data_IF_660082069478
#
_entry.id   IF_660082069478
#
_cell.length_a   1.000
_cell.length_b   1.000
_cell.length_c   1.000
_cell.angle_alpha   90.00
_cell.angle_beta   90.00
_cell.angle_gamma   90.00
#
_symmetry.space_group_name_H-M   'P 1'
#
loop_
_entity.id
_entity.type
_entity.pdbx_description
1 polymer ?
#
# COMPACT_ATOMS: atom_id res chain seq x y z
N UNK A 1 -56.29 27.06 8.59
CA UNK A 1 -55.04 28.23 8.48
C UNK A 1 -54.44 28.53 9.94
N UNK A 2 -55.26 28.09 11.26
CA UNK A 2 -54.28 27.83 12.61
C UNK A 2 -53.26 26.64 13.23
N UNK A 3 -53.64 24.83 12.15
CA UNK A 3 -53.15 23.69 11.87
C UNK A 3 -51.69 23.87 11.06
N UNK A 4 -51.98 24.83 9.79
CA UNK A 4 -50.71 24.60 8.90
C UNK A 4 -49.74 25.55 9.55
N UNK A 5 -49.98 27.06 10.03
CA UNK A 5 -49.20 28.27 11.20
C UNK A 5 -48.73 27.35 11.98
N UNK A 6 -49.13 25.98 13.15
CA UNK A 6 -48.57 25.70 14.02
C UNK A 6 -47.63 24.58 13.57
N UNK A 7 -47.75 23.70 11.96
CA UNK A 7 -46.57 22.51 11.62
C UNK A 7 -45.53 23.50 11.20
N UNK A 8 -45.73 24.83 10.37
CA UNK A 8 -44.54 25.53 10.33
C UNK A 8 -43.83 25.92 11.63
N UNK A 9 -44.57 26.68 12.25
CA UNK A 9 -43.82 26.99 13.36
C UNK A 9 -43.23 25.99 14.36
N UNK A 10 -43.59 24.59 14.46
CA UNK A 10 -42.71 23.74 15.13
C UNK A 10 -41.54 23.15 14.28
N UNK A 11 -42.07 23.34 13.14
CA UNK A 11 -40.47 22.93 12.03
C UNK A 11 -39.72 24.10 11.64
N UNK A 12 -40.14 25.09 11.97
CA UNK A 12 -39.11 26.36 12.25
C UNK A 12 -38.74 26.64 13.86
N UNK A 13 -39.11 25.59 14.77
CA UNK A 13 -38.27 25.37 15.97
C UNK A 13 -37.40 24.59 15.62
N UNK A 14 -37.55 23.51 14.93
CA UNK A 14 -36.42 22.53 14.66
C UNK A 14 -35.08 23.25 14.28
N UNK A 15 -35.79 24.10 13.31
CA UNK A 15 -34.59 24.94 12.66
C UNK A 15 -33.57 25.71 13.28
N UNK A 16 -34.10 25.85 14.44
CA UNK A 16 -33.65 27.09 15.71
C UNK A 16 -32.38 26.35 16.91
N UNK A 17 -32.46 25.20 16.85
CA UNK A 17 -31.82 24.54 17.64
C UNK A 17 -30.20 24.43 16.90
N UNK A 18 -29.66 25.35 17.13
CA UNK A 18 -28.03 25.02 16.93
C UNK A 18 -27.50 24.00 18.39
N UNK A 19 -27.32 22.63 17.06
CA UNK A 19 -27.02 21.70 17.31
C UNK A 19 -25.32 21.50 17.70
N UNK A 20 -24.82 21.82 18.42
CA UNK A 20 -22.81 21.77 18.96
C UNK A 20 -23.00 20.19 18.58
N UNK A 21 -22.48 19.72 18.07
CA UNK A 21 -21.39 19.16 17.70
C UNK A 21 -20.33 19.01 18.22
N UNK A 22 -19.83 19.91 19.49
CA UNK A 22 -18.71 20.26 19.71
C UNK A 22 -18.16 20.14 21.24
N UNK A 23 -19.21 20.52 21.69
CA UNK A 23 -19.30 20.90 23.07
C UNK A 23 -18.93 19.82 24.17
N UNK A 24 -18.37 18.57 24.10
CA UNK A 24 -17.72 17.87 24.71
C UNK A 24 -16.17 17.62 24.21
N UNK A 25 -15.85 17.99 22.90
CA UNK A 25 -14.24 18.25 22.89
C UNK A 25 -13.64 18.57 24.11
N UNK A 26 -12.46 18.11 24.17
CA UNK A 26 -11.80 18.37 24.83
C UNK A 26 -10.76 19.77 24.77
N UNK A 27 -10.13 20.79 25.58
CA UNK A 27 -9.72 21.93 25.42
C UNK A 27 -8.64 22.31 24.47
N UNK A 28 -8.43 22.80 23.43
CA UNK A 28 -6.98 22.92 21.89
C UNK A 28 -7.54 21.64 21.02
N UNK A 29 -8.57 20.59 21.02
CA UNK A 29 -9.50 19.76 20.33
C UNK A 29 -10.21 20.75 18.94
N UNK A 30 -9.93 20.30 17.85
CA UNK A 30 -10.57 20.54 16.52
C UNK A 30 -11.44 19.09 15.79
N UNK A 31 -12.56 19.16 16.14
CA UNK A 31 -13.14 18.28 15.40
C UNK A 31 -12.82 18.50 13.68
N UNK A 32 -12.60 17.35 12.91
CA UNK A 32 -12.23 17.02 11.61
C UNK A 32 -13.54 16.92 10.63
N UNK A 33 -13.54 18.05 9.67
CA UNK A 33 -15.17 17.90 9.17
C UNK A 33 -14.63 17.79 7.73
N UNK A 34 -13.85 16.81 7.14
CA UNK A 34 -13.59 16.15 6.03
C UNK A 34 -11.99 17.19 5.35
N UNK A 35 -12.00 16.82 4.04
CA UNK A 35 -11.42 17.48 2.92
C UNK A 35 -11.86 18.37 2.17
N UNK A 36 -11.59 19.88 2.19
CA UNK A 36 -12.04 20.82 1.63
C UNK A 36 -11.67 21.33 -0.08
N UNK A 37 -10.34 21.11 -0.09
CA UNK A 37 -10.08 20.83 -1.41
C UNK A 37 -8.53 20.15 -1.59
N UNK A 38 -8.16 19.63 -2.35
CA UNK A 38 -7.20 19.12 -3.04
C UNK A 38 -6.47 19.53 -4.23
N UNK A 39 -5.33 20.29 -4.47
CA UNK A 39 -4.42 20.93 -5.19
C UNK A 39 -3.74 20.25 -5.86
N UNK A 40 -3.69 19.62 -6.88
CA UNK A 40 -2.45 18.66 -7.50
C UNK A 40 -1.70 19.58 -8.49
N UNK A 41 -0.66 20.11 -8.47
CA UNK A 41 0.04 21.18 -9.75
C UNK A 41 1.35 20.44 -10.05
N UNK A 42 1.62 20.62 -11.49
CA UNK A 42 3.08 20.53 -11.94
C UNK A 42 3.98 21.20 -11.86
N UNK A 43 4.99 21.26 -11.28
CA UNK A 43 6.11 22.54 -11.05
C UNK A 43 6.18 23.54 -12.51
N UNK A 44 6.01 22.83 -13.68
CA UNK A 44 6.09 22.99 -14.70
C UNK A 44 4.90 22.65 -15.45
N UNK A 45 4.12 23.89 -16.22
CA UNK A 45 2.82 23.40 -17.16
C UNK A 45 2.55 22.10 -18.16
N UNK A 46 3.79 22.22 -18.40
CA UNK A 46 3.95 20.76 -19.66
C UNK A 46 4.34 19.78 -19.47
N UNK A 47 4.07 19.68 -18.13
CA UNK A 47 4.33 18.29 -16.90
C UNK A 47 3.06 17.67 -17.18
N UNK A 48 2.28 16.58 -17.46
CA UNK A 48 1.38 15.85 -17.42
C UNK A 48 1.61 14.67 -15.87
N UNK A 49 0.83 14.91 -14.66
CA UNK A 49 0.85 14.03 -13.98
C UNK A 49 -0.17 12.85 -13.98
N UNK A 50 0.36 11.63 -14.13
CA UNK A 50 -0.12 10.22 -14.30
C UNK A 50 -1.03 10.11 -13.49
N UNK A 51 -2.56 9.17 -14.05
CA UNK A 51 -3.25 9.23 -13.24
C UNK A 51 -3.01 7.94 -12.21
N UNK A 52 -2.35 7.12 -12.33
CA UNK A 52 -1.98 6.46 -10.87
C UNK A 52 -1.44 7.25 -10.10
N UNK A 53 -0.86 8.34 -10.10
CA UNK A 53 0.37 9.49 -9.14
C UNK A 53 -0.76 9.84 -8.38
N UNK A 54 -1.74 10.47 -9.13
CA UNK A 54 -3.11 11.56 -8.50
C UNK A 54 -4.09 10.35 -7.47
N UNK A 55 -4.13 9.13 -8.34
CA UNK A 55 -5.24 8.33 -7.06
C UNK A 55 -4.24 7.51 -6.40
N UNK A 56 -2.92 8.04 -6.24
CA UNK A 56 -2.16 7.16 -4.44
C UNK A 56 -2.30 8.34 -3.44
N UNK A 57 -2.23 9.85 -4.53
CA UNK A 57 -2.11 11.16 -3.46
C UNK A 57 -3.72 11.30 -2.93
N UNK A 58 -4.60 10.88 -3.77
CA UNK A 58 -6.15 10.79 -3.33
C UNK A 58 -6.47 9.62 -1.50
N UNK A 59 -5.87 8.66 -2.28
CA UNK A 59 -5.79 7.45 -1.49
C UNK A 59 -5.42 7.80 0.32
N UNK A 60 -4.26 8.29 -0.07
CA UNK A 60 -3.41 8.87 1.06
C UNK A 60 -3.68 9.71 1.81
N UNK A 61 -4.57 10.72 1.13
CA UNK A 61 -5.45 11.91 2.24
C UNK A 61 -7.18 11.40 2.27
N UNK A 62 -7.37 10.26 1.83
CA UNK A 62 -8.73 9.65 2.26
C UNK A 62 -9.00 8.75 3.58
N UNK A 63 -9.40 10.55 4.52
CA UNK A 63 -9.76 10.09 5.63
C UNK A 63 -11.64 11.08 5.72
N UNK A 64 -11.94 9.58 5.97
CA UNK A 64 -13.62 9.90 6.59
C UNK A 64 -13.80 10.72 7.43
N UNK A 65 -14.20 11.55 7.82
CA UNK A 65 -14.82 12.51 9.10
C UNK A 65 -16.12 11.59 9.10
N UNK A 66 -16.80 12.26 10.73
CA UNK A 66 -17.93 11.64 10.71
C UNK A 66 -18.88 11.85 10.27
N UNK A 67 -19.70 11.32 9.55
CA UNK A 67 -21.20 11.03 8.60
C UNK A 67 -20.62 12.00 7.22
N UNK A 68 -19.11 11.47 6.86
CA UNK A 68 -18.79 11.18 5.67
C UNK A 68 -19.58 10.11 4.51
N UNK A 69 -19.97 10.48 3.35
CA UNK A 69 -20.89 9.70 2.69
C UNK A 69 -19.63 8.73 1.67
N UNK A 70 -19.36 8.92 0.13
CA UNK A 70 -18.62 8.01 -0.34
C UNK A 70 -17.27 8.82 -0.56
N UNK A 71 -17.53 9.68 0.35
CA UNK A 71 -16.31 10.56 -0.06
C UNK A 71 -15.82 12.07 1.07
N UNK A 72 -14.28 11.85 1.29
CA UNK A 72 -14.06 13.05 2.55
C UNK A 72 -14.42 13.92 2.29
N UNK A 73 -14.73 14.68 0.91
CA UNK A 73 -15.10 15.93 0.36
C UNK A 73 -16.71 15.94 1.04
N UNK A 74 -17.56 14.92 0.85
CA UNK A 74 -18.89 15.04 1.14
C UNK A 74 -19.50 14.27 2.19
N UNK A 75 -20.30 15.04 2.64
CA UNK A 75 -21.14 14.92 4.34
C UNK A 75 -22.32 15.00 4.28
N UNK A 76 -23.32 14.08 5.47
CA UNK A 76 -24.72 14.55 5.55
C UNK A 76 -25.28 15.60 6.26
N UNK A 77 -25.68 16.62 5.73
CA UNK A 77 -26.06 17.62 6.56
C UNK A 77 -26.27 17.25 8.52
N UNK A 78 -26.89 15.84 8.31
CA UNK A 78 -27.46 15.69 10.02
C UNK A 78 -26.40 14.52 10.49
N UNK A 79 -25.75 15.57 11.39
CA UNK A 79 -24.56 14.66 12.03
C UNK A 79 -25.03 14.06 13.21
N UNK A 80 -26.21 12.65 12.84
CA UNK A 80 -26.40 11.95 14.47
C UNK A 80 -25.76 11.46 15.38
N UNK A 81 -24.81 10.33 14.82
CA UNK A 81 -23.66 10.32 15.77
C UNK A 81 -23.30 10.93 16.79
N UNK A 82 -22.72 12.09 16.05
CA UNK A 82 -22.13 13.05 16.70
C UNK A 82 -22.55 13.91 17.38
N UNK A 83 -24.20 14.21 17.33
CA UNK A 83 -25.05 14.56 18.20
C UNK A 83 -25.54 14.27 19.16
N UNK A 84 -25.71 13.06 18.91
CA UNK A 84 -25.85 11.40 20.37
C UNK A 84 -24.53 11.73 21.16
N UNK A 85 -23.55 12.17 20.74
CA UNK A 85 -22.22 12.05 21.20
C UNK A 85 -22.35 13.11 22.25
N UNK A 86 -22.66 14.22 21.93
CA UNK A 86 -22.49 15.51 22.47
C UNK A 86 -23.84 15.71 23.68
N UNK A 87 -24.62 15.24 23.39
CA UNK A 87 -26.20 15.60 24.44
C UNK A 87 -26.63 14.31 25.17
N UNK A 88 -26.15 13.04 24.94
CA UNK A 88 -26.50 11.62 25.78
C UNK A 88 -25.71 11.15 26.34
N UNK A 89 -26.11 10.89 27.19
CA UNK A 89 -25.37 10.04 28.45
C UNK A 89 -24.80 8.54 27.62
N UNK A 90 -24.02 8.14 28.05
CA UNK A 90 -23.57 6.35 27.78
C UNK A 90 -24.12 5.40 28.40
N UNK A 91 -24.46 5.69 29.94
CA UNK A 91 -24.92 5.26 30.80
C UNK A 91 -26.84 5.18 30.50
N UNK A 92 -27.17 5.48 29.15
CA UNK A 92 -28.48 5.20 29.09
C UNK A 92 -29.15 4.05 28.94
N UNK A 93 -29.96 3.70 29.38
CA UNK A 93 -30.98 2.38 29.43
C UNK A 93 -32.00 2.59 28.58
N UNK A 94 -32.64 1.12 28.24
CA UNK A 94 -33.81 0.74 27.85
C UNK A 94 -33.65 1.22 25.91
N UNK A 95 -34.34 2.38 25.84
CA UNK A 95 -34.68 2.59 23.96
C UNK A 95 -33.30 3.36 23.95
N UNK A 96 -33.93 4.15 24.62
CA UNK A 96 -32.44 5.54 24.63
C UNK A 96 -30.87 4.50 24.83
N UNK A 97 -30.70 3.82 25.42
CA UNK A 97 -29.73 3.38 25.54
C UNK A 97 -29.44 2.57 23.99
N UNK A 98 -30.41 1.61 23.44
CA UNK A 98 -30.26 0.72 22.36
C UNK A 98 -29.93 1.81 21.44
N UNK A 99 -30.43 3.22 20.78
CA UNK A 99 -30.57 4.32 20.39
C UNK A 99 -29.07 4.46 20.17
N UNK A 100 -28.93 5.28 21.09
CA UNK A 100 -27.05 5.54 21.37
C UNK A 100 -26.36 4.47 20.90
N UNK A 101 -26.26 3.29 21.31
CA UNK A 101 -25.37 2.37 21.49
C UNK A 101 -25.47 2.00 19.59
N UNK A 102 -26.38 2.40 18.92
CA UNK A 102 -26.31 1.86 17.28
C UNK A 102 -25.92 2.83 16.74
N UNK A 103 -26.19 4.01 17.10
CA UNK A 103 -26.17 5.39 16.19
C UNK A 103 -24.78 6.30 16.86
N UNK A 104 -24.50 6.57 18.18
CA UNK A 104 -23.63 7.22 18.22
C UNK A 104 -22.21 6.67 17.31
N UNK A 105 -21.31 7.89 17.36
CA UNK A 105 -19.71 8.42 16.25
C UNK A 105 -19.14 9.39 17.30
N UNK A 106 -18.00 8.52 17.83
CA UNK A 106 -16.96 9.14 18.18
C UNK A 106 -16.55 10.28 17.57
N UNK A 107 -15.85 11.61 17.65
CA UNK A 107 -15.71 12.49 17.66
C UNK A 107 -13.97 12.28 16.68
N UNK A 108 -14.20 11.87 15.25
CA UNK A 108 -12.97 12.40 14.49
C UNK A 108 -12.03 13.66 14.84
N UNK A 109 -10.95 13.42 15.34
CA UNK A 109 -10.28 15.03 16.00
C UNK A 109 -9.15 14.91 14.68
N UNK A 110 -8.95 16.22 14.31
CA UNK A 110 -7.66 16.59 13.79
C UNK A 110 -6.40 16.12 13.92
N UNK A 111 -6.17 15.87 15.58
CA UNK A 111 -5.14 14.93 15.90
C UNK A 111 -4.87 13.40 15.15
N UNK A 112 -6.55 13.09 15.26
CA UNK A 112 -6.20 11.36 14.55
C UNK A 112 -5.85 11.50 13.06
N UNK A 113 -6.28 12.75 12.57
CA UNK A 113 -6.65 12.81 11.02
C UNK A 113 -5.14 12.98 10.74
N UNK A 114 -4.01 13.83 11.35
CA UNK A 114 -2.69 14.09 11.38
C UNK A 114 -2.28 14.70 9.15
N UNK A 115 -2.92 15.69 9.57
CA UNK A 115 -2.65 16.03 8.13
C UNK A 115 -0.71 16.47 7.64
N UNK A 116 -0.31 16.60 8.60
CA UNK A 116 1.18 16.50 8.82
C UNK A 116 2.22 14.92 7.82
N UNK A 117 1.22 14.19 8.66
CA UNK A 117 2.12 13.09 8.77
C UNK A 117 1.86 12.46 6.85
N UNK A 118 0.66 12.44 6.86
CA UNK A 118 -0.44 12.43 5.20
C UNK A 118 0.84 12.67 4.29
N UNK A 119 0.85 14.38 4.50
CA UNK A 119 1.99 15.26 3.73
C UNK A 119 2.92 14.36 3.49
N UNK A 120 3.84 14.32 4.34
CA UNK A 120 4.86 13.71 4.29
C UNK A 120 4.46 12.03 3.86
N UNK A 121 3.98 11.51 4.00
CA UNK A 121 3.84 10.02 3.00
C UNK A 121 2.72 10.10 1.54
N UNK A 122 2.51 11.81 1.29
CA UNK A 122 2.66 12.14 -0.04
C UNK A 122 3.94 12.31 -1.05
N UNK A 123 4.98 13.40 0.17
CA UNK A 123 6.36 13.40 -0.08
C UNK A 123 6.94 11.73 -0.47
N UNK A 124 7.00 11.19 0.16
CA UNK A 124 7.59 9.51 0.23
C UNK A 124 7.04 8.79 -0.95
N UNK A 125 5.97 9.35 -1.31
CA UNK A 125 5.34 8.28 -2.53
C UNK A 125 5.49 8.88 -3.50
N UNK A 126 5.34 10.10 -3.57
CA UNK A 126 5.64 10.93 -4.79
C UNK A 126 7.97 10.72 -5.22
N UNK A 127 8.21 10.44 -3.97
CA UNK A 127 9.92 10.17 -4.18
C UNK A 127 10.19 8.84 -4.45
N UNK A 128 9.29 8.35 -4.09
CA UNK A 128 9.17 6.02 -4.53
C UNK A 128 8.81 6.39 -6.04
N UNK A 129 8.46 7.31 -6.81
CA UNK A 129 7.59 7.33 -7.91
C UNK A 129 8.75 8.08 -8.47
N UNK A 130 9.61 8.48 -8.40
CA UNK A 130 10.56 9.36 -9.20
C UNK A 130 10.11 10.61 -9.51
N UNK A 131 9.66 11.71 -8.38
CA UNK A 131 9.29 13.00 -8.39
C UNK A 131 9.78 14.02 -7.63
N UNK A 132 11.06 13.77 -7.72
CA UNK A 132 11.73 13.58 -6.67
C UNK A 132 11.85 15.68 -6.41
N UNK A 133 12.34 16.02 -5.16
CA UNK A 133 11.85 17.38 -4.79
C UNK A 133 10.55 18.03 -5.31
N UNK A 134 9.57 17.08 -5.11
CA UNK A 134 8.10 17.57 -4.76
C UNK A 134 7.79 18.04 -3.45
N UNK A 135 7.46 18.78 -3.49
CA UNK A 135 6.79 19.52 -2.24
C UNK A 135 5.31 19.82 -1.60
N UNK A 136 4.77 19.71 -0.50
CA UNK A 136 3.08 19.22 -0.21
C UNK A 136 3.29 20.48 1.46
N UNK A 137 2.27 21.03 0.87
CA UNK A 137 1.12 21.44 2.55
C UNK A 137 0.02 21.54 2.62
N UNK A 138 -0.51 21.89 3.45
CA UNK A 138 -1.47 21.74 4.23
C UNK A 138 -2.20 23.23 4.79
N UNK A 139 -3.70 23.16 5.37
CA UNK A 139 -3.98 24.36 5.54
C UNK A 139 -5.50 23.97 6.22
N UNK A 140 -5.72 24.71 7.48
CA UNK A 140 -6.63 24.51 8.15
C UNK A 140 -7.65 25.24 8.15
N UNK A 141 -8.52 25.16 7.10
CA UNK A 141 -10.04 25.67 7.16
C UNK A 141 -10.39 25.81 7.91
N UNK A 142 -10.96 26.55 9.32
CA UNK A 142 -11.70 26.40 10.50
C UNK A 142 -13.38 27.14 10.00
N UNK A 143 -13.98 26.69 10.51
CA UNK A 143 -15.78 26.91 10.11
C UNK A 143 -15.45 28.65 11.21
N UNK A 144 -16.36 29.23 9.87
CA UNK A 144 -16.90 30.59 10.51
C UNK A 144 -17.54 31.23 12.10
N UNK A 145 -18.43 30.14 11.99
CA UNK A 145 -19.65 29.89 13.16
C UNK A 145 -19.01 29.19 14.31
N UNK A 146 -17.97 28.15 14.03
CA UNK A 146 -17.51 27.62 15.17
C UNK A 146 -16.10 27.19 15.02
N UNK A 147 -15.26 27.83 15.80
CA UNK A 147 -13.66 27.19 15.42
C UNK A 147 -13.55 26.20 15.77
N UNK A 148 -14.20 25.53 16.65
CA UNK A 148 -13.74 24.00 17.24
C UNK A 148 -13.55 23.04 15.95
N UNK A 149 -14.01 23.42 14.44
CA UNK A 149 -13.97 22.61 13.47
C UNK A 149 -13.12 22.78 12.51
N UNK A 150 -12.76 22.27 11.47
CA UNK A 150 -12.00 22.90 10.36
C UNK A 150 -12.03 21.41 9.40
N UNK A 151 -11.83 21.96 8.05
CA UNK A 151 -11.51 20.95 7.41
C UNK A 151 -10.01 21.13 6.58
N UNK A 152 -9.56 20.50 6.55
CA UNK A 152 -7.94 20.77 5.47
C UNK A 152 -8.24 20.88 4.17
N UNK A 153 -7.19 22.12 3.42
CA UNK A 153 -6.73 21.97 2.28
C UNK A 153 -5.56 21.35 1.89
N UNK A 154 -5.41 20.52 0.94
CA UNK A 154 -3.99 20.38 0.46
C UNK A 154 -3.60 20.35 -0.44
N UNK A 155 -2.02 21.01 -0.74
CA UNK A 155 -1.77 21.28 -1.72
C UNK A 155 -0.15 20.58 -2.20
N UNK A 156 -0.07 19.87 -2.94
CA UNK A 156 1.17 18.85 -3.78
C UNK A 156 1.80 19.83 -5.09
N UNK A 157 2.80 20.14 -4.85
CA UNK A 157 2.97 20.73 -5.84
C UNK A 157 4.15 19.53 -6.82
N UNK A 158 3.95 18.80 -7.57
CA UNK A 158 5.04 18.07 -8.18
C UNK A 158 6.10 18.12 -9.16
N UNK A 159 6.98 17.82 -8.51
CA UNK A 159 8.64 17.91 -9.43
C UNK A 159 8.21 17.13 -10.46
N UNK A 160 9.65 17.59 -11.58
CA UNK A 160 9.62 16.78 -12.87
C UNK A 160 10.05 14.81 -12.69
N UNK A 161 9.58 14.44 -13.46
CA UNK A 161 9.93 13.20 -12.96
C UNK A 161 11.51 12.67 -13.52
N UNK A 162 12.08 12.04 -12.47
CA UNK A 162 13.45 11.54 -13.01
C UNK A 162 13.13 10.32 -14.02
N UNK A 163 13.91 10.08 -15.08
CA UNK A 163 14.31 9.02 -15.75
C UNK A 163 15.01 8.31 -15.89
N UNK A 164 15.35 6.99 -16.20
CA UNK A 164 16.19 6.26 -15.80
C UNK A 164 17.27 6.13 -17.22
N UNK A 165 18.21 7.23 -16.81
CA UNK A 165 19.29 7.94 -18.32
C UNK A 165 20.12 6.45 -19.03
N UNK A 166 20.50 5.63 -17.83
CA UNK A 166 21.51 4.75 -17.47
C UNK A 166 21.34 3.50 -17.06
N UNK A 167 21.61 2.01 -16.96
CA UNK A 167 21.20 1.29 -16.26
C UNK A 167 22.49 0.49 -16.34
N UNK A 168 23.31 0.40 -14.94
CA UNK A 168 25.11 0.06 -15.08
C UNK A 168 24.97 -1.70 -14.86
N UNK A 169 24.86 -2.50 -15.38
CA UNK A 169 24.69 -4.06 -14.76
C UNK A 169 26.46 -4.16 -14.51
N UNK A 170 25.70 -5.83 -13.55
CA UNK A 170 26.78 -6.01 -12.81
C UNK A 170 28.13 -6.21 -13.98
N UNK A 171 29.43 -6.39 -13.40
CA UNK A 171 30.43 -7.07 -13.93
C UNK A 171 30.90 -8.21 -14.74
N UNK A 172 31.01 -8.57 -15.69
CA UNK A 172 31.14 -10.05 -16.67
C UNK A 172 32.15 -10.70 -15.73
N UNK A 173 32.61 -11.34 -14.86
CA UNK A 173 33.00 -11.98 -14.34
C UNK A 173 33.04 -13.23 -13.50
N UNK A 174 31.35 -13.27 -13.52
CA UNK A 174 30.48 -14.83 -13.33
C UNK A 174 29.97 -15.17 -13.98
N UNK A 175 29.26 -16.71 -14.26
CA UNK A 175 28.02 -17.25 -14.60
C UNK A 175 26.88 -16.46 -14.07
N UNK A 176 26.98 -16.05 -12.65
CA UNK A 176 25.61 -15.58 -12.36
C UNK A 176 25.37 -14.35 -12.50
N UNK A 177 26.37 -13.67 -12.74
CA UNK A 177 26.21 -12.51 -13.01
C UNK A 177 26.09 -12.00 -14.65
N UNK A 178 25.88 -12.99 -15.49
CA UNK A 178 25.75 -13.05 -16.60
C UNK A 178 24.81 -13.59 -17.22
N UNK A 179 23.92 -14.39 -16.43
CA UNK A 179 22.39 -14.82 -16.54
C UNK A 179 22.00 -13.58 -16.11
N UNK A 180 22.28 -12.83 -14.60
CA UNK A 180 21.11 -11.75 -14.09
C UNK A 180 21.21 -10.49 -15.03
N UNK A 181 22.55 -10.83 -15.81
CA UNK A 181 22.48 -9.42 -16.91
C UNK A 181 21.66 -9.92 -17.89
N UNK A 182 21.84 -10.80 -18.68
CA UNK A 182 20.73 -11.26 -19.72
C UNK A 182 19.29 -11.32 -19.46
N UNK A 183 18.97 -11.65 -17.98
CA UNK A 183 17.39 -11.34 -17.50
C UNK A 183 16.72 -10.15 -17.23
N UNK A 184 17.92 -8.96 -16.63
CA UNK A 184 17.44 -7.64 -16.28
C UNK A 184 17.54 -7.07 -17.89
N UNK A 185 18.22 -7.16 -18.86
CA UNK A 185 18.75 -6.51 -20.62
C UNK A 185 17.10 -6.55 -21.11
N UNK A 186 16.50 -7.99 -20.83
CA UNK A 186 14.90 -7.89 -21.22
C UNK A 186 14.13 -7.35 -20.07
N UNK A 187 14.16 -7.09 -19.37
CA UNK A 187 13.34 -7.24 -18.17
C UNK A 187 12.29 -5.83 -18.90
N UNK A 188 11.03 -6.15 -18.43
CA UNK A 188 9.97 -4.70 -19.29
C UNK A 188 9.93 -3.53 -18.36
N UNK A 189 10.08 -4.22 -16.78
CA UNK A 189 10.15 -2.85 -15.86
C UNK A 189 11.06 -2.09 -15.54
N UNK A 190 12.77 -2.58 -16.14
CA UNK A 190 13.80 -1.93 -16.04
C UNK A 190 14.29 -1.75 -17.87
N UNK A 191 14.11 -0.07 -17.94
CA UNK A 191 14.53 0.41 -19.04
C UNK A 191 14.77 1.74 -19.03
N UNK A 192 15.58 1.81 -20.17
CA UNK A 192 15.73 3.25 -19.81
C UNK A 192 15.04 4.33 -20.67
N UNK A 193 14.53 5.29 -20.18
CA UNK A 193 13.37 6.39 -20.72
C UNK A 193 12.73 6.34 -19.62
N UNK A 194 12.15 4.94 -19.16
CA UNK A 194 11.09 5.11 -18.01
C UNK A 194 11.60 6.12 -16.57
N UNK A 195 10.34 6.47 -15.91
CA UNK A 195 10.21 6.67 -15.00
C UNK A 195 10.76 6.10 -13.47
N UNK A 196 11.69 6.48 -12.85
CA UNK A 196 12.05 5.55 -11.70
C UNK A 196 10.71 5.86 -10.83
N UNK A 197 10.87 3.99 -10.78
CA UNK A 197 9.50 3.34 -9.92
C UNK A 197 10.02 2.58 -8.68
N UNK A 198 10.01 2.51 -7.57
CA UNK A 198 10.89 1.50 -6.67
C UNK A 198 9.71 0.13 -6.80
N UNK A 199 8.44 0.52 -6.87
CA UNK A 199 7.43 -1.00 -7.37
C UNK A 199 7.58 -1.53 -8.86
N UNK A 200 8.30 -1.13 -9.36
CA UNK A 200 8.72 -1.40 -11.14
C UNK A 200 9.96 -2.36 -11.07
N UNK A 201 10.68 -1.79 -9.75
CA UNK A 201 12.17 -1.70 -9.48
C UNK A 201 12.00 -3.43 -8.62
N UNK A 202 11.38 -3.62 -8.18
CA UNK A 202 10.80 -4.28 -6.70
C UNK A 202 10.38 -6.17 -7.65
N UNK A 203 9.63 -5.35 -8.72
CA UNK A 203 8.61 -6.00 -9.80
C UNK A 203 9.83 -6.85 -10.13
N UNK A 204 10.31 -6.01 -11.22
CA UNK A 204 12.04 -7.00 -12.08
C UNK A 204 12.99 -7.45 -10.95
N UNK A 205 13.05 -6.98 -9.69
CA UNK A 205 13.83 -7.28 -8.93
C UNK A 205 13.84 -9.32 -9.06
N UNK A 206 12.10 -9.44 -8.34
CA UNK A 206 11.44 -10.78 -7.91
C UNK A 206 11.47 -11.57 -9.21
N UNK A 207 11.09 -10.78 -10.69
CA UNK A 207 10.97 -12.00 -11.79
C UNK A 207 12.35 -12.07 -12.34
N UNK A 208 13.79 -11.47 -12.32
CA UNK A 208 14.65 -11.66 -12.56
C UNK A 208 15.01 -12.91 -11.47
N UNK A 209 14.73 -12.52 -10.20
CA UNK A 209 15.44 -13.77 -9.04
C UNK A 209 14.24 -15.03 -9.34
N UNK A 210 13.24 -15.11 -9.83
CA UNK A 210 12.63 -16.20 -9.91
C UNK A 210 13.39 -16.78 -11.55
N UNK A 211 13.65 -16.50 -12.11
CA UNK A 211 14.20 -16.71 -13.09
C UNK A 211 15.54 -17.44 -13.11
N UNK A 212 16.59 -16.75 -12.25
CA UNK A 212 17.90 -17.33 -12.05
C UNK A 212 17.41 -18.60 -10.75
N UNK A 213 16.92 -18.39 -10.21
CA UNK A 213 16.33 -19.88 -9.24
C UNK A 213 15.79 -21.28 -9.95
N UNK A 214 14.74 -20.80 -11.14
CA UNK A 214 14.58 -22.15 -12.11
C UNK A 214 16.15 -22.02 -12.97
N UNK A 215 17.21 -21.10 -13.05
CA UNK A 215 18.50 -21.84 -13.79
C UNK A 215 19.30 -22.65 -12.20
N UNK A 216 18.95 -22.92 -10.98
CA UNK A 216 19.55 -24.04 -10.55
C UNK A 216 20.03 -22.89 -9.03
N UNK A 217 20.09 -21.50 -9.56
CA UNK A 217 20.24 -20.56 -8.03
C UNK A 217 19.30 -20.87 -6.65
N UNK A 218 18.78 -22.02 -6.39
CA UNK A 218 18.05 -22.40 -5.50
C UNK A 218 17.98 -21.74 -3.89
N UNK A 219 19.04 -21.05 -3.42
CA UNK A 219 18.72 -20.21 -2.57
C UNK A 219 18.85 -18.67 -2.39
N UNK A 220 19.12 -18.50 -3.53
CA UNK A 220 18.85 -16.73 -4.50
C UNK A 220 17.61 -16.07 -3.48
N UNK A 221 17.54 -14.78 -3.34
CA UNK A 221 16.49 -14.44 -3.19
C UNK A 221 16.71 -12.80 -3.77
N UNK A 222 15.38 -12.03 -3.67
CA UNK A 222 15.62 -10.67 -4.02
C UNK A 222 16.23 -9.89 -3.66
N UNK A 223 16.20 -9.87 -2.23
CA UNK A 223 16.88 -8.79 -1.40
C UNK A 223 18.06 -9.13 -1.62
N UNK A 224 19.05 -10.01 -2.11
CA UNK A 224 20.29 -9.58 -2.46
C UNK A 224 20.30 -9.00 -4.14
N UNK A 225 19.45 -8.39 -4.78
CA UNK A 225 19.68 -7.12 -5.77
C UNK A 225 19.51 -5.82 -5.00
N UNK A 226 20.81 -5.20 -5.12
CA UNK A 226 20.59 -3.87 -4.88
C UNK A 226 20.31 -2.90 -5.90
N UNK A 227 19.71 -1.88 -5.95
CA UNK A 227 19.60 -1.06 -7.04
C UNK A 227 20.29 0.61 -6.58
N UNK A 228 21.25 1.26 -6.84
CA UNK A 228 21.74 2.29 -6.39
C UNK A 228 21.72 3.47 -7.23
N UNK A 229 20.84 4.07 -7.02
CA UNK A 229 19.86 5.29 -7.87
C UNK A 229 21.10 6.86 -7.39
N UNK A 230 21.96 7.19 -8.76
CA UNK A 230 22.60 8.23 -8.80
C UNK A 230 22.30 10.09 -9.59
N UNK A 231 21.77 10.39 -8.62
CA UNK A 231 20.79 11.88 -9.14
C UNK A 231 21.65 12.98 -9.83
N UNK A 232 23.03 12.89 -9.19
CA UNK A 232 24.21 13.88 -9.72
C UNK A 232 24.84 13.99 -10.96
N UNK A 233 25.38 12.49 -11.27
CA UNK A 233 25.60 12.31 -12.15
C UNK A 233 24.73 12.59 -13.99
N UNK A 234 23.43 12.29 -13.40
CA UNK A 234 22.56 12.20 -14.67
C UNK A 234 22.23 13.29 -15.38
N UNK A 235 22.30 14.53 -14.82
CA UNK A 235 21.94 15.98 -15.31
C UNK A 235 20.50 15.89 -14.83
N UNK A 236 19.95 17.17 -15.03
CA UNK A 236 18.38 17.66 -14.36
C UNK A 236 17.50 16.60 -14.12
N UNK A 237 17.45 16.11 -15.10
CA UNK A 237 16.13 15.06 -14.98
C UNK A 237 16.37 13.47 -15.79
N UNK A 238 17.38 13.28 -15.44
CA UNK A 238 18.01 11.44 -15.22
C UNK A 238 18.75 10.58 -14.02
N UNK A 239 18.52 9.99 -13.77
CA UNK A 239 19.01 8.76 -12.83
C UNK A 239 19.93 7.76 -13.65
N UNK A 240 21.06 7.91 -13.12
CA UNK A 240 22.04 6.35 -13.60
C UNK A 240 21.47 5.26 -12.12
N UNK A 241 21.06 4.73 -12.87
CA UNK A 241 20.78 3.00 -11.95
C UNK A 241 21.87 1.86 -12.42
N UNK A 242 22.41 1.60 -10.96
CA UNK A 242 23.61 0.57 -10.62
C UNK A 242 23.06 -0.72 -10.29
N UNK A 243 23.00 -1.39 -10.81
CA UNK A 243 22.41 -3.20 -10.18
C UNK A 243 23.59 -3.61 -9.44
N UNK A 244 23.63 -3.69 -8.17
CA UNK A 244 24.69 -4.24 -7.28
C UNK A 244 24.37 -5.13 -6.74
N UNK A 245 25.06 -6.90 -6.20
CA UNK A 245 24.59 -7.83 -5.63
C UNK A 245 24.82 -7.43 -3.54
N UNK A 246 24.51 -7.60 -3.09
CA UNK A 246 24.41 -7.35 -1.47
C UNK A 246 25.36 -8.52 -1.43
N UNK A 247 26.35 -7.63 0.07
CA UNK A 247 27.74 -8.08 0.63
C UNK A 247 27.05 -9.01 1.64
N UNK A 248 25.73 -9.34 1.50
CA UNK A 248 24.78 -9.70 2.70
C UNK A 248 24.37 -11.45 2.19
N UNK A 249 24.51 -11.77 0.69
CA UNK A 249 24.12 -12.76 0.33
C UNK A 249 25.41 -14.03 0.65
N UNK A 250 24.47 -14.56 1.21
CA UNK A 250 25.50 -15.82 1.65
C UNK A 250 25.84 -16.73 0.40
N UNK A 251 27.63 -17.63 0.49
CA UNK A 251 27.60 -17.78 -0.35
C UNK A 251 26.95 -19.04 -1.20
N UNK A 252 26.22 -20.08 -0.43
CA UNK A 252 25.02 -21.22 -0.99
C UNK A 252 24.10 -20.42 -1.98
N UNK A 253 24.13 -19.21 -1.40
CA UNK A 253 22.96 -18.55 -2.52
C UNK A 253 23.68 -17.50 -3.99
N UNK A 254 24.80 -18.04 -4.42
CA UNK A 254 25.40 -17.63 -5.02
C UNK A 254 26.49 -18.80 -6.30
N UNK A 255 25.74 -20.01 -5.62
CA UNK A 255 26.47 -21.21 -6.52
C UNK A 255 25.08 -22.05 -6.95
N UNK A 256 25.51 -22.13 -8.39
CA UNK A 256 24.13 -23.11 -8.59
C UNK A 256 24.19 -24.63 -8.56
N UNK A 257 23.30 -24.81 -8.26
CA UNK A 257 22.68 -26.27 -7.97
C UNK A 257 22.11 -26.99 -8.87
N UNK A 258 21.97 -28.65 -8.95
CA UNK A 258 21.82 -28.99 -9.70
C UNK A 258 20.70 -30.54 -9.02
N UNK A 259 19.73 -31.05 -9.44
CA UNK A 259 18.98 -31.73 -8.72
C UNK A 259 19.63 -32.97 -9.25
N UNK A 260 20.05 -33.55 -7.97
CA UNK A 260 20.76 -35.03 -7.91
C UNK A 260 20.04 -36.12 -8.26
N UNK A 261 19.55 -37.12 -6.92
CA UNK A 261 19.05 -38.06 -6.74
C UNK A 261 17.72 -37.58 -6.08
N UNK A 262 16.63 -37.93 -6.75
CA UNK A 262 15.67 -37.73 -6.03
C UNK A 262 14.91 -39.10 -5.51
N UNK A 263 14.48 -38.58 -4.15
CA UNK A 263 14.10 -39.97 -3.49
C UNK A 263 12.35 -39.68 -2.67
N UNK A 264 11.44 -40.49 -3.08
CA UNK A 264 10.04 -40.10 -2.75
C UNK A 264 9.38 -40.86 -2.04
N UNK A 265 9.43 -40.61 -0.72
CA UNK A 265 8.82 -41.17 0.02
C UNK A 265 6.97 -41.15 0.54
N UNK A 266 6.56 -42.68 -0.07
CA UNK A 266 5.30 -43.02 0.16
C UNK A 266 4.62 -43.58 1.84
N UNK A 267 4.47 -42.38 2.55
CA UNK A 267 4.10 -42.85 3.94
C UNK A 267 2.53 -43.35 4.44
N UNK A 268 2.28 -43.93 5.09
CA UNK A 268 1.60 -44.72 5.61
C UNK A 268 -0.35 -43.40 6.44
N UNK A 269 -0.83 -43.41 6.30
CA UNK A 269 -1.79 -42.47 6.71
C UNK A 269 -1.93 -42.78 8.07
N UNK A 270 -1.55 -44.02 8.55
CA UNK A 270 -1.94 -44.48 10.08
C UNK A 270 -0.25 -44.20 10.79
N UNK A 271 0.48 -43.92 9.81
CA UNK A 271 2.15 -44.54 10.25
C UNK A 271 2.68 -45.69 10.25
N UNK A 272 3.98 -45.87 10.54
CA UNK A 272 4.63 -46.94 10.43
C UNK A 272 5.04 -47.54 9.03
N UNK A 273 5.15 -48.97 9.42
CA UNK A 273 5.35 -49.88 7.92
C UNK A 273 6.47 -50.34 7.92
N UNK A 274 6.44 -51.47 6.91
CA UNK A 274 8.18 -51.21 5.86
C UNK A 274 8.50 -51.06 5.20
N UNK A 275 9.67 -50.61 4.71
CA UNK A 275 9.88 -49.55 3.55
C UNK A 275 10.16 -50.89 2.39
N UNK A 276 9.27 -50.90 1.54
CA UNK A 276 10.10 -50.98 0.22
C UNK A 276 10.44 -50.28 -0.83
N UNK A 277 11.67 -50.49 -1.20
CA UNK A 277 12.16 -49.45 -2.19
C UNK A 277 12.83 -49.94 -3.81
N UNK A 278 12.02 -49.00 -4.41
CA UNK A 278 11.53 -49.20 -6.04
C UNK A 278 12.69 -48.16 -6.80
N UNK A 279 13.45 -48.76 -7.43
CA UNK A 279 14.76 -47.58 -8.25
C UNK A 279 13.53 -47.08 -9.90
N UNK A 280 13.15 -45.94 -10.29
CA UNK A 280 12.85 -45.68 -11.34
C UNK A 280 13.79 -44.91 -12.54
N UNK A 281 13.39 -44.64 -13.64
CA UNK A 281 14.16 -44.19 -14.28
C UNK A 281 14.36 -42.22 -14.27
N UNK A 282 12.99 -41.91 -13.13
CA UNK A 282 13.30 -40.70 -12.60
C UNK A 282 13.56 -40.10 -11.21
N UNK A 283 14.24 -41.38 -10.81
CA UNK A 283 14.71 -41.63 -9.02
C UNK A 283 14.11 -42.43 -8.62
N UNK A 284 14.39 -42.62 -6.82
CA UNK A 284 14.25 -43.85 -6.00
C UNK A 284 12.76 -43.44 -5.12
N UNK A 285 12.09 -44.61 -5.21
CA UNK A 285 10.62 -44.79 -4.39
C UNK A 285 10.60 -45.73 -3.00
N UNK A 286 10.21 -45.02 -2.09
CA UNK A 286 10.05 -45.75 -1.08
C UNK A 286 8.85 -45.98 -0.50
N UNK A 287 8.34 -46.99 -0.90
CA UNK A 287 6.94 -47.16 -0.48
C UNK A 287 6.66 -47.65 1.19
N UNK A 288 6.03 -47.43 1.96
CA UNK A 288 5.83 -47.90 3.05
C UNK A 288 4.71 -49.25 3.26
N UNK A 289 4.87 -50.60 3.50
CA UNK A 289 4.20 -51.28 3.40
C UNK A 289 3.51 -51.44 4.68
N UNK A 290 2.27 -52.52 4.72
CA UNK A 290 1.75 -52.69 3.52
C UNK A 290 1.00 -51.06 3.22
N UNK A 291 0.86 -51.49 1.52
CA UNK A 291 0.36 -50.13 0.88
C UNK A 291 -0.42 -50.56 -0.13
N UNK A 292 -1.60 -50.07 -0.37
CA UNK A 292 -2.79 -49.93 -1.72
C UNK A 292 -1.93 -49.59 -2.88
N UNK A 293 -0.92 -48.57 -3.19
CA UNK A 293 -0.50 -48.25 -4.44
C UNK A 293 0.61 -49.04 -4.98
N UNK A 294 -0.53 -49.28 -6.31
CA UNK A 294 0.08 -50.30 -7.20
C UNK A 294 1.26 -49.84 -8.05
N UNK A 295 2.09 -50.80 -7.99
CA UNK A 295 3.69 -49.90 -8.88
C UNK A 295 3.64 -49.53 -10.02
N UNK A 296 2.26 -49.86 -11.39
CA UNK A 296 2.22 -49.16 -12.09
C UNK A 296 2.11 -47.97 -12.36
N UNK A 297 1.40 -47.39 -11.16
CA UNK A 297 1.00 -45.56 -10.79
C UNK A 297 2.28 -44.84 -10.28
N UNK A 298 3.36 -45.81 -10.21
CA UNK A 298 4.86 -45.03 -9.68
C UNK A 298 5.82 -44.36 -10.20
N UNK A 299 5.98 -44.70 -11.79
CA UNK A 299 6.40 -43.95 -12.74
C UNK A 299 5.80 -42.86 -12.93
N UNK A 300 4.56 -42.27 -13.08
CA UNK A 300 3.25 -41.13 -13.42
C UNK A 300 3.02 -40.52 -12.25
N UNK A 301 4.05 -40.36 -10.64
CA UNK A 301 3.84 -40.22 -9.74
C UNK A 301 5.29 -39.29 -9.79
N UNK A 302 6.48 -39.36 -10.62
CA UNK A 302 7.83 -38.94 -10.53
C UNK A 302 7.99 -38.39 -11.94
#
# INVERSE_FOLDING_TARGET
MRKTGFILFLLGLFVLSSCSTTSRLGEGEVLYTGVKKLHVEAVADTIEIPSGVSDNIKEIINVPANNSLYSPYVRSPFPLGLWLYNHWSEDSKGLKGWIYRKFVEEPVLMSDVRPDLRMKMVEDMLDKNGYFGSTTSYELKYDKKNPRKARVVYNVEVAAPKRLSEIRYLPDTTELYRELNAYFKRDKYLQVGEVLCNDSLSVSRTRVTNRIRNHGYYYFRPEYINYLADTIMAGENGVVLQIALSSKAPEKALRKFYVGDVTTVVMRAEGGGTPDTLQTGKGKVIQMRPSKLRKSLIPSCI
#
